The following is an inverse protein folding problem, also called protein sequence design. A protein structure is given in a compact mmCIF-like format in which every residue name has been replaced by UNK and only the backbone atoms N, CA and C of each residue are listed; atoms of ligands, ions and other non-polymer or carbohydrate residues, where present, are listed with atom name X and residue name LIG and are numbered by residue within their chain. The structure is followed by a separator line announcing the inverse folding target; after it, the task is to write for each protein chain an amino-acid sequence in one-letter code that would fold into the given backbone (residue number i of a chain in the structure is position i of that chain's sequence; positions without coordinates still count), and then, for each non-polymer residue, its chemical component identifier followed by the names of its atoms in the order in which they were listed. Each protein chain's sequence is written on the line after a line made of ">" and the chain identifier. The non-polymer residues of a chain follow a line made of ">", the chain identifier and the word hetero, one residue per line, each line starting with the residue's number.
data_IF_198026742328
#
_entry.id   IF_198026742328
#
_cell.length_a   1.000
_cell.length_b   1.000
_cell.length_c   1.000
_cell.angle_alpha   90.00
_cell.angle_beta   90.00
_cell.angle_gamma   90.00
#
_symmetry.space_group_name_H-M   'P 1'
#
loop_
_entity.id
_entity.type
_entity.pdbx_description
1 polymer ?
#
# COMPACT_ATOMS: atom_id res chain seq x y z
N UNK A 1 -48.38 -4.72 24.85
CA UNK A 1 -47.28 -5.06 24.23
C UNK A 1 -45.79 -5.35 24.30
N UNK A 2 -45.55 -6.36 24.51
CA UNK A 2 -44.24 -6.39 24.82
C UNK A 2 -43.19 -6.48 23.39
N UNK A 3 -42.78 -5.47 23.23
CA UNK A 3 -42.18 -5.20 21.88
C UNK A 3 -40.47 -5.58 22.28
N UNK A 4 -39.77 -7.25 21.95
CA UNK A 4 -39.03 -7.39 22.72
C UNK A 4 -37.70 -7.63 21.29
N UNK A 5 -36.96 -6.43 21.73
CA UNK A 5 -36.27 -6.42 20.17
C UNK A 5 -35.27 -7.60 19.88
N UNK A 6 -35.36 -7.75 18.67
CA UNK A 6 -34.30 -9.21 18.39
C UNK A 6 -32.94 -8.87 18.69
N UNK A 7 -32.36 -9.87 19.17
CA UNK A 7 -30.64 -9.91 19.62
C UNK A 7 -29.68 -9.04 18.46
N UNK A 8 -29.73 -8.29 18.74
CA UNK A 8 -28.37 -7.77 17.37
C UNK A 8 -27.33 -8.52 17.60
N UNK A 9 -27.31 -9.04 15.70
CA UNK A 9 -26.35 -10.18 15.31
C UNK A 9 -25.29 -9.74 16.24
N UNK A 10 -24.33 -10.43 16.85
CA UNK A 10 -22.78 -10.06 17.35
C UNK A 10 -22.24 -10.43 15.97
N UNK A 11 -21.39 -9.08 15.91
CA UNK A 11 -20.21 -8.98 14.75
C UNK A 11 -19.27 -10.21 15.37
N UNK A 12 -19.29 -11.16 13.84
CA UNK A 12 -18.22 -12.33 14.16
C UNK A 12 -16.66 -11.58 14.46
N UNK A 13 -16.18 -11.75 15.47
CA UNK A 13 -14.74 -11.24 15.93
C UNK A 13 -14.04 -11.97 13.86
N UNK A 14 -13.36 -10.49 14.02
CA UNK A 14 -12.31 -10.55 12.78
C UNK A 14 -10.97 -11.44 13.00
N UNK A 15 -10.74 -12.34 12.12
CA UNK A 15 -10.13 -13.72 12.20
C UNK A 15 -8.49 -12.68 11.98
N UNK A 16 -7.61 -12.98 12.70
CA UNK A 16 -6.51 -12.57 12.67
C UNK A 16 -5.39 -14.09 13.03
N UNK A 17 -4.61 -13.90 11.98
CA UNK A 17 -3.56 -15.01 11.16
C UNK A 17 -2.60 -14.91 11.21
N UNK A 18 -1.19 -15.59 11.27
CA UNK A 18 0.25 -15.21 10.91
C UNK A 18 0.43 -15.78 9.32
N UNK A 19 1.12 -14.46 8.93
CA UNK A 19 1.18 -14.81 7.45
C UNK A 19 1.66 -16.27 6.61
N UNK A 20 2.61 -17.29 8.33
CA UNK A 20 3.03 -18.75 7.94
C UNK A 20 1.45 -19.86 7.84
N UNK A 21 0.49 -19.49 8.36
CA UNK A 21 -1.10 -20.29 9.05
C UNK A 21 -1.52 -20.16 7.06
N UNK A 22 -1.45 -19.22 6.57
CA UNK A 22 -1.98 -19.54 5.21
C UNK A 22 -0.97 -19.54 4.19
N UNK A 23 -1.90 -20.14 2.63
CA UNK A 23 -1.36 -20.44 1.27
C UNK A 23 -1.70 -19.49 0.39
N UNK A 24 -1.47 -19.94 -0.73
CA UNK A 24 -1.91 -19.34 -2.29
C UNK A 24 -2.17 -20.59 -2.86
N UNK A 25 -3.40 -20.61 -2.93
CA UNK A 25 -4.12 -21.91 -3.88
C UNK A 25 -5.21 -21.23 -4.56
N UNK A 26 -5.07 -22.17 -5.99
CA UNK A 26 -5.98 -21.24 -7.29
C UNK A 26 -5.99 -20.19 -7.38
N UNK A 27 -4.78 -19.08 -6.78
CA UNK A 27 -5.28 -17.80 -7.00
C UNK A 27 -5.61 -16.89 -5.65
N UNK A 28 -5.96 -17.52 -4.35
CA UNK A 28 -7.18 -17.19 -3.44
C UNK A 28 -6.08 -17.68 -1.93
N UNK A 29 -5.88 -16.79 -1.14
CA UNK A 29 -5.22 -16.91 0.15
C UNK A 29 -6.42 -17.85 0.39
N UNK A 30 -5.73 -18.92 1.56
CA UNK A 30 -6.89 -20.05 1.98
C UNK A 30 -5.96 -20.45 3.87
N UNK A 31 -6.63 -20.44 4.84
CA UNK A 31 -6.04 -21.22 5.64
C UNK A 31 -5.56 -22.33 5.49
N UNK A 32 -4.00 -22.93 5.57
CA UNK A 32 -3.62 -24.29 5.44
C UNK A 32 -4.64 -25.43 5.92
N UNK A 33 -4.32 -26.40 5.24
CA UNK A 33 -5.43 -27.17 5.50
C UNK A 33 -6.99 -27.15 5.39
N UNK A 34 -7.28 -25.95 4.80
CA UNK A 34 -8.90 -25.55 4.62
C UNK A 34 -9.53 -25.65 3.02
N UNK A 35 -10.51 -25.57 2.76
CA UNK A 35 -10.83 -25.45 1.32
C UNK A 35 -11.36 -23.83 1.45
N UNK A 36 -11.91 -23.58 2.05
CA UNK A 36 -12.86 -22.45 2.03
C UNK A 36 -11.56 -21.18 1.99
N UNK A 37 -12.11 -19.92 1.05
CA UNK A 37 -11.02 -18.83 1.30
C UNK A 37 -10.70 -18.20 2.50
N UNK A 38 -9.97 -17.52 2.78
CA UNK A 38 -9.63 -17.25 4.06
C UNK A 38 -9.87 -15.22 3.82
N UNK A 39 -10.97 -15.14 4.59
CA UNK A 39 -11.26 -13.35 5.26
C UNK A 39 -10.76 -13.40 6.68
N UNK A 40 -10.43 -12.40 7.12
CA UNK A 40 -9.70 -11.72 8.40
C UNK A 40 -8.69 -11.03 7.96
N UNK A 41 -7.17 -11.13 8.43
CA UNK A 41 -5.91 -10.09 8.59
C UNK A 41 -4.88 -10.53 8.96
N UNK A 42 -4.64 -10.95 7.79
CA UNK A 42 -2.98 -11.50 7.96
C UNK A 42 -2.09 -10.61 8.72
N UNK A 43 -0.84 -11.01 9.29
CA UNK A 43 0.15 -10.25 10.20
C UNK A 43 1.21 -11.33 10.20
N UNK A 44 2.20 -9.71 9.98
CA UNK A 44 3.92 -10.34 10.02
C UNK A 44 4.01 -9.27 11.37
N UNK A 45 5.47 -10.19 12.15
CA UNK A 45 5.84 -9.47 13.15
C UNK A 45 7.40 -9.45 13.22
N UNK A 46 8.02 -8.03 13.78
CA UNK A 46 9.62 -8.05 13.31
C UNK A 46 10.05 -8.92 14.76
N UNK A 47 9.11 -9.13 16.06
CA UNK A 47 9.22 -9.62 17.51
C UNK A 47 7.64 -9.62 17.83
N UNK A 48 7.65 -10.73 19.00
CA UNK A 48 6.23 -10.70 19.26
C UNK A 48 5.07 -9.67 19.88
N UNK A 49 6.22 -8.50 20.23
CA UNK A 49 5.41 -7.36 20.69
C UNK A 49 5.42 -6.19 19.46
N UNK A 50 6.23 -6.39 17.97
CA UNK A 50 6.44 -5.15 17.14
C UNK A 50 5.92 -5.80 15.77
N UNK A 51 5.01 -5.11 14.95
CA UNK A 51 3.75 -5.18 14.05
C UNK A 51 5.03 -5.21 13.08
N UNK A 52 5.04 -6.08 11.98
CA UNK A 52 6.17 -5.86 10.45
C UNK A 52 4.85 -5.18 9.13
N UNK A 53 3.96 -5.96 9.27
CA UNK A 53 2.88 -5.98 8.31
C UNK A 53 1.41 -6.60 8.88
N UNK A 54 0.39 -5.91 7.91
CA UNK A 54 -0.73 -6.02 8.44
C UNK A 54 -1.36 -5.79 6.70
N UNK A 55 -2.12 -7.22 6.69
CA UNK A 55 -2.97 -6.83 5.04
C UNK A 55 -4.74 -7.61 5.10
N UNK A 56 -5.52 -7.08 5.27
CA UNK A 56 -6.75 -6.96 5.25
C UNK A 56 -6.96 -8.27 4.01
N UNK A 57 -7.49 -9.03 4.02
CA UNK A 57 -8.07 -10.47 3.20
C UNK A 57 -9.32 -10.56 3.41
N UNK A 58 -10.38 -10.48 2.27
CA UNK A 58 -11.85 -10.60 1.48
C UNK A 58 -11.92 -11.55 0.67
N UNK A 59 -12.61 -13.52 0.83
CA UNK A 59 -12.63 -13.93 -0.09
C UNK A 59 -11.21 -14.36 -0.70
N UNK A 60 -10.23 -14.25 0.23
CA UNK A 60 -8.68 -14.90 -0.41
C UNK A 60 -7.82 -14.27 -1.01
N UNK A 61 -8.42 -12.41 -1.02
CA UNK A 61 -7.92 -11.49 -1.99
C UNK A 61 -7.92 -10.36 -0.72
N UNK A 62 -6.63 -9.91 -1.29
CA UNK A 62 -5.99 -8.49 -0.65
C UNK A 62 -7.40 -7.56 -0.71
N UNK A 63 -7.83 -6.84 0.28
CA UNK A 63 -9.18 -6.11 0.23
C UNK A 63 -9.00 -5.11 1.53
N UNK A 64 -8.73 -3.81 1.05
CA UNK A 64 -8.97 -2.58 2.11
C UNK A 64 -7.36 -2.26 2.11
N UNK A 65 -7.01 -1.76 2.89
CA UNK A 65 -5.69 -0.95 3.78
C UNK A 65 -4.61 -1.87 3.96
N UNK A 66 -3.63 -1.71 3.32
CA UNK A 66 -2.34 -2.89 4.06
C UNK A 66 -1.49 -1.59 4.26
N UNK A 67 -1.06 -2.29 5.16
CA UNK A 67 0.33 -1.30 6.13
C UNK A 67 1.53 -2.22 6.32
N UNK A 68 3.11 -1.22 6.70
CA UNK A 68 3.78 -2.27 6.92
C UNK A 68 4.92 -1.20 7.66
N UNK A 69 5.03 -1.66 8.27
CA UNK A 69 6.54 -0.84 9.48
C UNK A 69 7.72 -0.87 9.35
N UNK A 70 8.74 -0.66 9.85
CA UNK A 70 9.86 -0.30 10.33
C UNK A 70 10.07 -1.64 11.72
N UNK A 71 11.47 -1.93 11.79
CA UNK A 71 11.84 -2.66 12.93
C UNK A 71 11.56 -1.11 14.27
N UNK A 72 11.72 -0.29 14.28
CA UNK A 72 11.73 1.03 15.03
C UNK A 72 9.79 0.92 14.70
N UNK A 73 9.31 0.78 14.40
CA UNK A 73 7.81 0.88 14.65
C UNK A 73 7.16 2.22 13.96
N UNK A 74 7.97 2.76 13.57
CA UNK A 74 7.79 3.95 12.06
C UNK A 74 7.34 3.23 11.12
N UNK A 75 5.74 3.88 10.80
CA UNK A 75 5.19 3.19 9.50
C UNK A 75 5.97 3.55 8.40
N UNK A 76 6.29 2.63 7.66
CA UNK A 76 6.90 2.17 6.09
C UNK A 76 6.24 2.50 4.70
N UNK A 77 4.99 1.47 4.73
CA UNK A 77 4.16 1.81 3.49
C UNK A 77 2.45 1.48 4.06
N UNK A 78 1.25 2.33 3.22
CA UNK A 78 0.30 2.04 3.00
C UNK A 78 -0.03 2.01 1.80
N UNK A 79 -0.89 1.33 1.56
CA UNK A 79 -1.49 0.84 0.09
C UNK A 79 -2.95 0.27 -0.14
N UNK A 80 -3.74 0.95 -0.60
CA UNK A 80 -5.14 0.38 -1.09
C UNK A 80 -5.59 -0.45 -1.76
N UNK A 81 -6.05 -2.07 -1.61
CA UNK A 81 -6.75 -2.71 -2.22
C UNK A 81 -7.91 -3.02 -2.54
N UNK A 82 -8.51 -3.30 -3.63
CA UNK A 82 -10.27 -3.67 -3.87
C UNK A 82 -10.16 -5.09 -5.14
N UNK A 83 -10.47 -6.13 -4.09
CA UNK A 83 -10.43 -7.35 -4.81
C UNK A 83 -8.71 -8.01 -4.91
N UNK A 84 -8.25 -7.76 -4.79
CA UNK A 84 -6.66 -8.11 -4.84
C UNK A 84 -5.92 -6.89 -5.95
N UNK A 85 -6.69 -6.28 -6.32
CA UNK A 85 -6.09 -4.92 -7.49
C UNK A 85 -5.79 -3.91 -6.23
N UNK A 86 -4.14 -3.39 -6.68
CA UNK A 86 -4.41 -1.99 -5.79
C UNK A 86 -5.03 -0.82 -6.95
N UNK A 87 -5.83 -0.39 -5.70
CA UNK A 87 -6.49 0.65 -6.13
C UNK A 87 -6.60 1.52 -5.12
N UNK A 88 -6.29 2.89 -5.21
CA UNK A 88 -6.37 3.98 -4.36
C UNK A 88 -4.91 4.81 -4.20
N UNK A 89 -4.74 5.52 -3.26
CA UNK A 89 -3.14 5.90 -2.74
C UNK A 89 -1.81 4.65 -2.19
N UNK A 90 -1.31 4.48 -2.49
CA UNK A 90 0.24 4.22 -2.31
C UNK A 90 0.83 5.29 -1.38
N UNK A 91 1.23 5.03 -0.30
CA UNK A 91 2.03 6.16 0.67
C UNK A 91 3.12 5.58 1.13
N UNK A 92 4.74 5.75 1.18
CA UNK A 92 5.07 4.94 1.33
C UNK A 92 6.33 6.76 2.62
N UNK A 93 6.93 6.10 3.74
CA UNK A 93 7.64 6.87 4.16
C UNK A 93 9.35 6.43 4.71
N UNK A 94 10.20 7.86 5.03
CA UNK A 94 11.23 7.73 5.38
C UNK A 94 10.84 6.60 6.82
N UNK A 95 12.53 5.99 7.05
CA UNK A 95 12.44 5.59 8.76
C UNK A 95 12.29 7.00 9.91
N UNK A 96 13.21 8.00 9.09
CA UNK A 96 12.72 8.84 10.03
C UNK A 96 11.57 9.58 10.57
N UNK A 97 9.85 8.76 9.92
CA UNK A 97 8.82 9.16 9.91
C UNK A 97 8.45 10.09 8.84
N UNK A 98 9.42 10.91 7.65
CA UNK A 98 9.04 12.05 6.85
C UNK A 98 8.58 11.18 6.19
N UNK A 99 7.60 11.87 5.03
CA UNK A 99 7.28 11.22 3.57
C UNK A 99 7.91 11.07 2.60
N UNK A 100 7.70 9.87 2.32
CA UNK A 100 9.09 9.15 1.41
C UNK A 100 8.22 9.53 -0.33
N UNK A 101 7.18 9.17 -0.57
CA UNK A 101 6.48 8.90 -1.94
C UNK A 101 5.17 8.40 -1.61
N UNK A 102 4.20 9.18 -2.39
CA UNK A 102 3.06 9.24 -3.11
C UNK A 102 2.55 9.02 -4.54
N UNK A 103 1.74 7.99 -4.48
CA UNK A 103 1.12 7.70 -5.79
C UNK A 103 -0.72 7.24 -5.75
N UNK A 104 -1.18 8.02 -6.66
CA UNK A 104 -2.43 7.47 -7.05
C UNK A 104 -2.14 6.19 -7.94
N UNK A 105 -2.94 5.01 -7.40
CA UNK A 105 -2.98 3.96 -8.37
C UNK A 105 -4.27 3.44 -8.97
N UNK A 106 -5.09 2.96 -10.07
CA UNK A 106 -6.15 2.91 -10.54
C UNK A 106 -6.12 1.87 -11.21
N UNK A 107 -7.49 0.61 -10.59
CA UNK A 107 -6.83 -0.82 -11.19
C UNK A 107 -5.42 -0.99 -11.78
N UNK A 108 -4.50 -1.03 -10.62
CA UNK A 108 -3.11 -1.41 -10.81
C UNK A 108 -2.34 -0.20 -11.68
N UNK A 109 -2.97 0.65 -12.46
CA UNK A 109 -2.00 1.22 -13.09
C UNK A 109 -2.00 2.54 -12.42
N UNK A 110 -0.68 3.23 -12.09
CA UNK A 110 -0.06 4.25 -11.41
C UNK A 110 -0.98 5.39 -12.47
N UNK A 111 -1.69 6.16 -11.34
CA UNK A 111 -1.93 7.57 -12.53
C UNK A 111 -1.69 8.77 -11.71
N UNK A 112 -1.45 9.92 -12.68
CA UNK A 112 -1.28 11.46 -11.83
C UNK A 112 -0.16 11.53 -11.86
N UNK A 113 0.49 12.20 -10.96
CA UNK A 113 2.16 12.23 -10.74
C UNK A 113 2.51 11.64 -9.57
N UNK A 114 3.71 10.87 -9.56
CA UNK A 114 4.62 10.10 -8.47
C UNK A 114 5.31 10.93 -8.02
N UNK A 115 4.66 11.45 -6.80
CA UNK A 115 6.01 12.63 -5.87
C UNK A 115 6.66 11.61 -4.47
N UNK A 116 7.93 12.28 -4.79
CA UNK A 116 8.59 12.14 -3.68
C UNK A 116 9.63 13.14 -3.13
N UNK A 117 9.47 12.88 -1.77
CA UNK A 117 10.53 13.34 -0.90
C UNK A 117 11.54 13.33 -0.18
N UNK A 118 12.40 14.17 0.02
CA UNK A 118 14.15 13.55 0.60
C UNK A 118 13.59 13.84 2.14
N UNK A 119 14.60 13.01 3.06
CA UNK A 119 13.79 12.33 4.07
C UNK A 119 13.86 13.88 5.43
N UNK A 120 14.44 15.01 5.03
CA UNK A 120 14.21 16.46 5.12
C UNK A 120 12.48 16.60 5.49
N UNK A 121 12.25 16.05 4.93
CA UNK A 121 10.68 16.74 4.05
C UNK A 121 10.49 17.24 2.81
N UNK A 122 11.67 17.95 2.16
CA UNK A 122 11.32 18.74 1.28
C UNK A 122 11.62 17.71 0.29
N UNK A 123 10.36 18.44 -1.19
CA UNK A 123 10.28 17.78 -2.57
C UNK A 123 11.69 17.53 -2.86
N UNK A 124 11.72 16.35 -3.50
CA UNK A 124 12.78 15.56 -4.39
C UNK A 124 12.60 15.55 -5.34
N UNK A 125 11.30 14.81 -6.38
CA UNK A 125 10.68 14.58 -7.60
C UNK A 125 9.69 14.67 -7.75
N UNK A 126 8.86 14.75 -8.79
CA UNK A 126 7.60 14.99 -9.14
C UNK A 126 7.63 14.55 -10.96
N UNK A 127 7.16 13.26 -10.98
CA UNK A 127 7.49 12.18 -12.21
C UNK A 127 5.64 12.22 -12.65
N UNK A 128 5.48 13.25 -13.60
CA UNK A 128 4.04 12.95 -14.42
C UNK A 128 3.86 11.56 -15.00
N UNK A 129 2.52 10.79 -14.72
CA UNK A 129 2.64 9.31 -15.17
C UNK A 129 1.37 9.09 -16.70
N UNK A 130 1.56 8.87 -17.13
CA UNK A 130 0.35 8.62 -18.22
C UNK A 130 0.76 6.97 -18.56
N UNK A 131 -0.62 5.93 -18.75
CA UNK A 131 -1.17 4.83 -18.42
C UNK A 131 0.36 4.26 -17.69
N UNK A 132 0.60 4.02 -16.49
CA UNK A 132 1.57 3.71 -15.78
C UNK A 132 2.57 3.78 -16.09
N UNK A 133 3.00 4.93 -16.99
CA UNK A 133 4.91 5.21 -17.35
C UNK A 133 4.73 6.57 -16.66
N UNK A 134 6.13 6.85 -16.68
CA UNK A 134 6.79 8.24 -16.74
C UNK A 134 6.28 8.66 -18.45
N UNK A 135 5.64 9.88 -17.84
CA UNK A 135 5.82 11.16 -19.38
C UNK A 135 5.32 12.29 -19.22
N UNK A 136 6.42 13.00 -19.96
CA UNK A 136 6.23 14.46 -19.48
C UNK A 136 6.91 14.90 -18.74
N UNK A 137 7.06 16.44 -18.58
CA UNK A 137 8.37 16.95 -17.39
C UNK A 137 8.53 16.89 -16.53
N UNK A 138 9.50 15.61 -16.10
CA UNK A 138 10.40 15.30 -14.25
C UNK A 138 11.02 16.21 -14.33
N UNK A 139 10.47 16.47 -12.68
CA UNK A 139 10.99 17.47 -12.11
C UNK A 139 11.71 16.97 -10.27
N UNK A 140 12.84 17.82 -10.50
CA UNK A 140 13.89 17.09 -9.25
C UNK A 140 14.34 18.31 -8.87
N UNK A 141 14.52 17.94 -7.32
CA UNK A 141 15.12 19.01 -6.31
C UNK A 141 16.43 18.78 -5.59
N UNK A 142 17.07 19.52 -5.23
CA UNK A 142 18.65 18.89 -4.40
C UNK A 142 17.89 18.72 -2.83
N UNK A 143 18.62 18.55 -2.07
CA UNK A 143 18.17 18.64 -0.28
C UNK A 143 18.07 19.37 0.62
N UNK A 144 18.74 20.45 -0.34
CA UNK A 144 18.99 21.76 0.00
C UNK A 144 17.51 22.85 -0.49
N UNK A 145 16.88 22.19 -1.31
CA UNK A 145 15.57 22.49 -2.11
C UNK A 145 15.82 23.39 -3.51
N UNK A 146 16.94 23.38 -3.77
CA UNK A 146 17.93 24.00 -5.29
C UNK A 146 17.38 23.21 -6.38
N UNK A 147 17.07 23.79 -7.62
CA UNK A 147 16.56 23.14 -8.83
C UNK A 147 18.09 21.70 -8.79
N UNK A 148 17.00 20.65 -9.06
CA UNK A 148 18.00 19.32 -9.41
C UNK A 148 18.32 19.14 -10.60
N UNK A 149 17.16 19.50 -11.60
CA UNK A 149 16.98 19.75 -13.02
C UNK A 149 15.54 18.88 -13.40
N UNK A 150 15.59 19.37 -14.81
CA UNK A 150 14.46 18.69 -15.77
C UNK A 150 15.23 18.02 -16.57
N UNK A 151 13.90 16.88 -16.78
CA UNK A 151 13.87 15.92 -17.71
C UNK A 151 12.83 15.44 -18.47
N UNK A 152 13.04 15.46 -19.69
CA UNK A 152 11.55 15.12 -20.93
C UNK A 152 11.92 13.45 -21.00
N UNK A 153 9.91 13.19 -20.49
CA UNK A 153 10.38 12.07 -20.43
C UNK A 153 8.97 11.02 -21.01
N UNK A 154 9.09 10.08 -22.26
CA UNK A 154 8.16 9.93 -23.13
C UNK A 154 7.66 8.32 -22.49
N UNK A 155 6.52 7.74 -22.36
CA UNK A 155 6.49 6.39 -22.24
C UNK A 155 7.82 5.52 -21.64
N UNK A 156 8.30 6.23 -20.30
CA UNK A 156 8.91 5.72 -19.36
C UNK A 156 10.88 5.40 -20.06
N UNK A 157 10.98 6.46 -20.95
CA UNK A 157 12.13 6.69 -21.49
C UNK A 157 11.97 8.32 -21.77
N UNK A 158 13.65 8.62 -21.54
CA UNK A 158 14.57 9.90 -21.99
C UNK A 158 13.78 10.50 -23.29
N UNK A 159 13.61 11.33 -23.54
CA UNK A 159 13.42 12.05 -25.06
C UNK A 159 14.93 12.52 -24.95
N UNK A 160 15.78 11.91 -26.09
CA UNK A 160 16.73 12.39 -26.35
C UNK A 160 17.02 13.58 -26.74
N UNK A 161 18.27 14.08 -26.86
CA UNK A 161 18.51 15.37 -27.49
C UNK A 161 18.69 15.60 -28.59
#
# INVERSE_FOLDING_TARGET
>A
SNFNPAPKAATAAVAVVQRGDVELRDGLLRLRGHSEPFDGILVEHWSPTRRKAEVPVRGGRVNGITRGWYESGVQEVEESFRGGVSHGWRTRWHSNGALKSRVWIQHGNLCGAFREWHPNGRLARVTPLKAGQADGLVRGWEVDGSSGGLAVVKAGKPVGR
#
